data_IF_678795896396
#
_entry.id   IF_678795896396
#
_cell.length_a   1.000
_cell.length_b   1.000
_cell.length_c   1.000
_cell.angle_alpha   90.00
_cell.angle_beta   90.00
_cell.angle_gamma   90.00
#
_symmetry.space_group_name_H-M   'P 1'
#
loop_
_entity.id
_entity.type
_entity.pdbx_description
1 polymer ?
#
# COMPACT_ATOMS: atom_id res chain seq x y z
N UNK A 1 59.42 21.35 -27.35
CA UNK A 1 59.64 20.34 -26.13
C UNK A 1 58.47 20.59 -25.38
N UNK A 2 57.84 22.02 -25.53
CA UNK A 2 56.65 22.43 -24.83
C UNK A 2 55.31 21.67 -25.15
N UNK A 3 55.07 20.56 -26.09
CA UNK A 3 53.93 20.22 -26.37
C UNK A 3 53.80 18.87 -25.71
N UNK A 4 54.74 18.57 -25.30
CA UNK A 4 54.88 16.99 -24.68
C UNK A 4 54.59 17.61 -22.97
N UNK A 5 54.74 18.71 -22.37
CA UNK A 5 54.72 19.20 -21.07
C UNK A 5 53.26 19.97 -21.07
N UNK A 6 52.80 20.54 -21.76
CA UNK A 6 51.50 20.38 -22.32
C UNK A 6 50.43 19.53 -21.94
N UNK A 7 50.76 18.43 -22.63
CA UNK A 7 50.18 17.24 -22.55
C UNK A 7 50.51 16.28 -21.42
N UNK A 8 51.63 16.56 -21.09
CA UNK A 8 51.89 15.90 -19.18
C UNK A 8 51.09 16.86 -18.28
N UNK A 9 51.21 18.28 -18.10
CA UNK A 9 50.03 18.92 -17.47
C UNK A 9 48.75 18.81 -17.57
N UNK A 10 48.32 17.97 -18.33
CA UNK A 10 46.69 17.99 -18.76
C UNK A 10 46.63 16.26 -18.12
N UNK A 11 47.59 15.29 -18.12
CA UNK A 11 47.33 14.12 -17.46
C UNK A 11 47.70 13.97 -16.35
N UNK A 12 48.24 14.84 -15.87
CA UNK A 12 48.50 15.14 -14.06
C UNK A 12 47.56 15.46 -13.52
N UNK A 13 46.86 16.89 -14.25
CA UNK A 13 45.20 17.39 -13.79
C UNK A 13 44.31 16.17 -14.05
N UNK A 14 44.32 15.05 -14.25
CA UNK A 14 43.38 14.21 -14.79
C UNK A 14 43.22 13.03 -13.45
N UNK A 15 44.36 13.48 -12.93
CA UNK A 15 44.79 12.08 -11.35
C UNK A 15 44.65 12.96 -10.09
N UNK A 16 44.19 13.55 -9.04
CA UNK A 16 43.93 13.68 -8.37
C UNK A 16 44.45 13.36 -7.51
N UNK A 17 45.01 13.64 -6.79
CA UNK A 17 46.09 12.77 -5.44
C UNK A 17 44.81 11.89 -4.55
N UNK A 18 44.60 11.11 -4.15
CA UNK A 18 43.65 10.20 -3.04
C UNK A 18 43.25 11.16 -2.22
N UNK A 19 44.05 12.14 -1.78
CA UNK A 19 43.56 12.52 -0.21
C UNK A 19 42.81 13.84 -0.75
N UNK A 20 43.09 14.61 -1.97
CA UNK A 20 42.19 15.54 -2.40
C UNK A 20 40.68 15.08 -2.66
N UNK A 21 40.68 13.96 -3.55
CA UNK A 21 39.58 13.13 -3.71
C UNK A 21 38.41 12.62 -2.51
N UNK A 22 39.43 12.07 -1.45
CA UNK A 22 38.54 11.91 -0.34
C UNK A 22 38.28 13.65 0.70
N UNK A 23 38.95 14.17 0.49
CA UNK A 23 38.48 16.01 0.74
C UNK A 23 36.89 16.45 -0.14
N UNK A 24 37.64 16.20 -1.45
CA UNK A 24 36.13 16.46 -2.01
C UNK A 24 34.67 15.13 -1.86
N UNK A 25 34.99 13.58 -1.60
CA UNK A 25 33.96 13.14 -0.93
C UNK A 25 33.21 13.76 0.22
N UNK A 26 34.21 14.32 1.47
CA UNK A 26 33.61 14.69 2.59
C UNK A 26 32.51 15.78 2.28
N UNK A 27 33.16 16.58 1.57
CA UNK A 27 32.52 18.29 1.40
C UNK A 27 31.28 18.19 0.53
N UNK A 28 31.29 16.94 0.07
CA UNK A 28 30.01 16.53 -0.70
C UNK A 28 29.03 15.96 -0.22
N UNK A 29 29.31 15.37 0.31
CA UNK A 29 28.51 14.45 1.77
C UNK A 29 28.02 15.32 2.71
N UNK A 30 29.27 16.46 3.52
CA UNK A 30 28.49 17.20 3.99
C UNK A 30 27.34 17.84 3.68
N UNK A 31 27.67 18.49 2.73
CA UNK A 31 26.50 19.77 1.62
C UNK A 31 25.44 18.58 1.67
N UNK A 32 24.98 17.57 1.39
CA UNK A 32 24.29 16.40 0.82
C UNK A 32 23.00 16.20 2.37
N UNK A 33 24.14 16.28 3.05
CA UNK A 33 23.74 16.16 4.85
C UNK A 33 22.90 17.09 5.09
N UNK A 34 23.64 18.41 5.15
CA UNK A 34 23.09 19.93 5.34
C UNK A 34 21.60 19.76 4.56
N UNK A 35 21.10 19.84 3.64
CA UNK A 35 20.40 19.89 2.48
C UNK A 35 19.27 18.98 2.89
N UNK A 36 19.82 17.43 3.80
CA UNK A 36 18.78 16.56 3.81
C UNK A 36 18.01 17.51 4.90
N UNK A 37 19.30 17.47 5.99
CA UNK A 37 18.57 18.13 7.56
C UNK A 37 17.08 19.23 7.29
N UNK A 38 17.96 20.16 6.62
CA UNK A 38 17.15 21.53 6.23
C UNK A 38 15.61 21.02 5.43
N UNK A 39 15.59 20.28 4.85
CA UNK A 39 14.76 19.71 4.14
C UNK A 39 13.51 18.27 4.87
N UNK A 40 14.54 17.75 6.08
CA UNK A 40 13.68 17.03 7.10
C UNK A 40 12.58 18.02 7.78
N UNK A 41 13.37 19.01 8.76
CA UNK A 41 12.66 20.12 9.13
C UNK A 41 11.58 20.38 8.14
N UNK A 42 11.89 21.15 6.94
CA UNK A 42 10.61 21.38 6.16
C UNK A 42 9.59 20.53 6.49
N UNK A 43 9.94 19.19 5.85
CA UNK A 43 8.83 17.94 6.00
C UNK A 43 7.93 17.91 7.47
N UNK A 44 9.40 18.22 8.34
CA UNK A 44 8.35 17.77 9.80
C UNK A 44 7.14 18.84 9.80
N UNK A 45 7.05 20.13 9.64
CA UNK A 45 5.73 20.89 9.33
C UNK A 45 4.64 20.56 8.53
N UNK A 46 4.74 19.66 7.70
CA UNK A 46 4.03 19.09 6.29
C UNK A 46 3.58 17.55 6.69
N UNK A 47 4.20 17.50 8.09
CA UNK A 47 4.04 15.52 8.56
C UNK A 47 2.19 14.99 7.80
N UNK A 48 1.77 15.68 8.68
CA UNK A 48 0.13 15.15 8.15
C UNK A 48 -0.16 14.96 6.68
N UNK A 49 0.14 16.23 6.02
CA UNK A 49 0.21 15.96 4.46
C UNK A 49 0.86 14.70 3.61
N UNK A 50 2.29 14.93 4.52
CA UNK A 50 2.66 13.93 3.64
C UNK A 50 1.97 12.44 4.16
N UNK A 51 1.74 12.29 5.24
CA UNK A 51 1.21 11.26 5.86
C UNK A 51 0.21 10.53 5.12
N UNK A 52 -0.89 11.78 4.89
CA UNK A 52 -2.64 11.36 3.98
C UNK A 52 -1.38 10.78 2.31
N UNK A 53 -0.50 11.43 1.77
CA UNK A 53 0.06 11.07 0.58
C UNK A 53 0.13 9.47 0.97
N UNK A 54 1.41 9.11 1.67
CA UNK A 54 1.82 8.16 2.19
C UNK A 54 0.90 7.09 2.45
N UNK A 55 -0.86 7.23 3.11
CA UNK A 55 -1.66 6.46 3.61
C UNK A 55 -2.29 5.83 2.30
N UNK A 56 -2.49 6.67 1.53
CA UNK A 56 -3.34 6.41 0.35
C UNK A 56 -3.75 5.04 -0.22
N UNK A 57 -2.52 4.31 -1.00
CA UNK A 57 -2.07 2.99 -1.43
C UNK A 57 -2.72 2.17 0.18
N UNK A 58 -2.47 2.47 0.98
CA UNK A 58 -3.07 1.44 1.88
C UNK A 58 -4.41 1.59 1.99
N UNK A 59 -5.00 2.78 2.42
CA UNK A 59 -6.88 3.22 1.73
C UNK A 59 -7.14 2.01 0.96
N UNK A 60 -6.73 2.35 -0.22
CA UNK A 60 -6.74 1.52 -1.40
C UNK A 60 -7.17 0.02 -1.57
N UNK A 61 -5.94 -0.24 -1.20
CA UNK A 61 -6.03 -2.29 -0.53
C UNK A 61 -7.02 -2.10 0.53
N UNK A 62 -7.20 -1.69 1.35
CA UNK A 62 -7.97 -1.88 2.50
C UNK A 62 -9.41 -1.31 2.14
N UNK A 63 -9.75 -0.31 1.55
CA UNK A 63 -10.81 -0.28 0.10
C UNK A 63 -11.56 -1.57 -0.20
N UNK A 64 -11.28 -2.10 -1.43
CA UNK A 64 -11.27 -2.82 -1.82
C UNK A 64 -11.50 -4.57 -1.29
N UNK A 65 -10.70 -4.41 0.18
CA UNK A 65 -10.94 -5.79 0.64
C UNK A 65 -12.31 -5.48 1.90
N UNK A 66 -12.42 -4.65 2.06
CA UNK A 66 -13.98 -3.72 3.01
C UNK A 66 -13.49 -3.90 4.34
N UNK A 67 -11.95 -3.37 4.59
CA UNK A 67 -11.69 -3.61 5.54
C UNK A 67 -11.46 -1.57 6.37
N UNK A 68 -11.09 -1.53 7.61
CA UNK A 68 -10.93 -0.44 8.33
C UNK A 68 -9.95 0.65 7.34
N UNK A 69 -9.63 1.78 6.90
CA UNK A 69 -8.55 2.54 5.96
C UNK A 69 -7.67 2.96 7.13
N UNK A 70 -7.64 2.54 8.85
CA UNK A 70 -7.32 3.83 9.98
C UNK A 70 -6.00 2.94 10.30
N UNK A 71 -4.74 3.57 10.45
CA UNK A 71 -3.67 3.14 10.61
C UNK A 71 -3.53 3.00 12.46
N UNK A 72 -3.52 1.86 12.84
CA UNK A 72 -3.47 1.77 14.47
C UNK A 72 -1.76 2.04 15.05
N UNK A 73 -1.98 2.77 16.53
CA UNK A 73 -0.74 3.28 16.82
C UNK A 73 -0.77 1.83 18.59
N UNK A 74 0.08 1.19 18.76
CA UNK A 74 0.05 0.48 20.09
C UNK A 74 0.78 0.84 21.07
N UNK A 75 1.00 2.35 20.68
CA UNK A 75 2.46 2.87 22.01
C UNK A 75 3.00 4.42 21.59
N UNK A 76 2.39 5.23 22.07
CA UNK A 76 2.95 6.82 22.16
C UNK A 76 3.66 7.39 21.63
N UNK A 77 5.28 6.36 21.72
CA UNK A 77 6.24 6.48 20.93
C UNK A 77 6.21 6.10 19.91
N UNK A 78 5.41 4.83 19.49
CA UNK A 78 5.28 4.21 17.82
C UNK A 78 5.00 5.66 16.94
N UNK A 79 3.78 6.96 17.62
CA UNK A 79 3.87 7.73 16.55
C UNK A 79 4.91 8.88 16.35
N UNK A 80 5.36 8.85 17.07
CA UNK A 80 6.62 9.73 17.03
C UNK A 80 7.85 9.60 16.27
N UNK A 81 7.94 7.94 16.45
CA UNK A 81 8.87 7.24 15.11
C UNK A 81 8.83 6.85 13.93
N UNK A 82 7.49 7.08 13.89
CA UNK A 82 6.99 6.56 12.32
C UNK A 82 6.97 8.52 11.71
N UNK A 83 6.38 9.64 12.36
CA UNK A 83 6.81 10.40 11.56
C UNK A 83 8.23 10.95 11.55
N UNK A 84 9.17 10.50 12.36
CA UNK A 84 10.62 11.30 12.32
C UNK A 84 10.98 10.23 10.96
N UNK A 85 10.75 8.81 10.96
CA UNK A 85 11.19 8.47 9.57
C UNK A 85 10.41 8.87 8.16
N UNK A 86 8.86 8.98 8.35
CA UNK A 86 7.99 9.45 7.34
C UNK A 86 8.35 11.25 6.88
N UNK A 87 8.97 11.80 7.70
CA UNK A 87 9.60 13.29 7.42
C UNK A 87 11.36 12.90 6.81
N UNK A 88 12.13 12.38 7.58
CA UNK A 88 13.43 11.72 7.05
C UNK A 88 13.54 11.18 5.70
N UNK A 89 12.60 10.58 5.09
CA UNK A 89 12.41 9.34 3.74
C UNK A 89 12.22 10.52 2.88
N UNK A 90 10.91 11.13 3.28
CA UNK A 90 10.11 12.15 2.66
C UNK A 90 11.48 13.62 1.86
N UNK A 91 12.47 13.95 2.85
CA UNK A 91 13.92 15.10 2.99
C UNK A 91 14.44 14.30 1.99
N UNK A 92 15.13 12.78 2.05
CA UNK A 92 15.60 12.47 0.89
C UNK A 92 15.38 12.33 -0.59
N UNK A 93 14.19 11.47 -0.60
CA UNK A 93 13.03 11.77 -2.10
C UNK A 93 13.33 13.00 -2.37
N UNK A 94 12.98 14.20 -1.92
CA UNK A 94 13.01 15.96 -2.44
C UNK A 94 14.19 16.36 -2.87
N UNK A 95 15.39 16.21 -1.83
CA UNK A 95 16.64 15.99 -2.03
C UNK A 95 17.23 15.23 -2.65
N UNK A 96 16.75 14.08 -3.30
CA UNK A 96 17.85 13.00 -4.06
C UNK A 96 18.45 14.03 -5.13
N UNK A 97 17.56 15.36 -6.10
CA UNK A 97 18.34 15.79 -7.10
C UNK A 97 19.69 16.15 -6.97
N UNK A 98 20.28 17.06 -5.89
CA UNK A 98 20.86 17.25 -5.29
C UNK A 98 22.17 16.09 -4.71
N UNK A 99 21.46 15.30 -4.00
CA UNK A 99 22.31 13.94 -3.73
C UNK A 99 22.53 13.26 -5.03
N UNK A 100 22.13 13.20 -6.04
CA UNK A 100 22.53 12.80 -7.18
C UNK A 100 23.24 13.09 -7.75
N UNK A 101 23.30 15.06 -8.04
CA UNK A 101 24.27 16.20 -8.50
C UNK A 101 25.70 16.00 -8.14
N UNK A 102 25.90 15.75 -6.49
CA UNK A 102 27.15 15.69 -6.05
C UNK A 102 27.38 14.40 -5.79
N UNK A 103 26.73 13.38 -5.96
CA UNK A 103 27.52 11.95 -6.34
C UNK A 103 27.75 11.84 -7.56
N UNK A 104 27.14 12.15 -8.59
CA UNK A 104 27.93 12.80 -10.38
C UNK A 104 28.98 13.66 -10.31
N UNK A 105 28.85 14.46 -9.71
CA UNK A 105 30.34 15.47 -9.99
C UNK A 105 31.44 14.52 -8.66
N UNK A 106 31.12 13.64 -7.60
CA UNK A 106 32.45 13.11 -6.97
C UNK A 106 32.84 12.08 -8.42
N UNK A 107 32.08 11.09 -8.87
CA UNK A 107 32.12 10.06 -10.08
C UNK A 107 32.98 11.11 -10.96
N UNK A 108 32.67 12.53 -11.41
CA UNK A 108 33.46 13.18 -12.06
C UNK A 108 35.16 13.13 -11.77
N UNK A 109 34.84 13.96 -10.88
CA UNK A 109 36.38 14.11 -10.68
C UNK A 109 37.64 12.59 -10.78
N UNK A 110 37.22 11.46 -10.65
CA UNK A 110 38.06 10.31 -11.12
C UNK A 110 38.18 9.95 -12.63
N UNK A 111 36.92 10.38 -13.29
CA UNK A 111 36.73 10.38 -14.64
C UNK A 111 37.50 11.20 -15.91
N UNK A 112 38.32 10.42 -17.12
CA UNK A 112 38.58 11.11 -17.65
C UNK A 112 38.02 12.43 -18.44
N UNK A 113 38.70 13.37 -18.78
CA UNK A 113 38.00 14.06 -19.11
C UNK A 113 37.08 14.41 -20.80
N UNK A 114 37.45 13.14 -21.70
CA UNK A 114 36.50 12.37 -22.57
C UNK A 114 35.06 11.82 -22.14
N UNK A 115 35.26 11.63 -21.02
CA UNK A 115 34.18 10.73 -20.36
C UNK A 115 33.37 11.59 -19.59
N UNK A 116 33.67 12.86 -18.78
CA UNK A 116 32.67 13.45 -18.23
C UNK A 116 31.63 13.95 -18.80
N UNK A 117 31.65 13.98 -20.65
CA UNK A 117 30.69 14.57 -21.39
C UNK A 117 29.13 13.30 -21.04
N UNK A 118 29.60 12.00 -20.52
CA UNK A 118 28.27 11.18 -20.40
C UNK A 118 27.70 11.80 -19.28
N UNK A 119 28.45 12.20 -17.96
CA UNK A 119 28.12 12.67 -17.12
C UNK A 119 26.90 13.48 -16.79
N UNK A 120 26.71 14.47 -17.85
CA UNK A 120 25.95 15.45 -17.85
C UNK A 120 24.70 14.76 -18.60
N UNK A 121 24.47 13.84 -19.17
CA UNK A 121 23.65 13.23 -20.08
C UNK A 121 22.73 12.32 -18.86
N UNK A 122 23.41 11.98 -18.28
CA UNK A 122 23.46 10.57 -16.98
C UNK A 122 22.70 10.98 -15.92
N UNK A 123 23.26 12.32 -15.54
CA UNK A 123 22.22 13.57 -14.16
C UNK A 123 20.80 13.34 -14.34
N UNK A 124 19.91 13.97 -15.70
CA UNK A 124 18.62 13.98 -15.76
C UNK A 124 17.77 12.38 -16.12
N UNK A 125 18.75 11.79 -16.84
CA UNK A 125 18.45 10.35 -16.19
C UNK A 125 18.03 9.85 -14.88
N UNK A 126 19.23 9.75 -14.48
CA UNK A 126 19.39 9.40 -13.22
C UNK A 126 17.99 9.91 -12.21
N UNK A 127 17.90 10.60 -12.36
CA UNK A 127 16.60 11.71 -11.39
C UNK A 127 15.27 11.26 -12.36
N UNK A 128 14.94 11.00 -13.28
CA UNK A 128 13.75 10.43 -13.97
C UNK A 128 13.81 9.00 -13.74
N UNK A 129 14.89 8.18 -13.55
CA UNK A 129 15.07 6.86 -13.11
C UNK A 129 14.26 6.40 -11.54
N UNK A 130 15.07 6.98 -11.15
CA UNK A 130 14.66 7.07 -9.52
C UNK A 130 13.32 7.41 -9.01
N UNK A 131 12.52 8.75 -9.39
CA UNK A 131 11.35 9.42 -9.50
C UNK A 131 10.50 7.82 -9.95
N UNK A 132 10.51 7.30 -11.18
CA UNK A 132 9.99 6.50 -12.21
C UNK A 132 10.11 4.87 -10.57
N UNK A 133 11.39 4.96 -10.78
CA UNK A 133 11.07 3.78 -9.39
C UNK A 133 10.27 3.70 -8.14
N UNK A 134 10.37 5.01 -7.35
CA UNK A 134 9.84 5.54 -6.66
C UNK A 134 7.98 5.23 -6.69
N UNK A 135 7.72 5.84 -7.93
CA UNK A 135 6.29 5.58 -8.37
C UNK A 135 5.83 4.43 -8.64
N UNK A 136 6.89 3.51 -8.99
CA UNK A 136 6.38 2.03 -9.31
C UNK A 136 6.09 1.59 -7.90
N UNK A 137 7.13 1.62 -7.38
CA UNK A 137 7.02 0.86 -5.71
C UNK A 137 5.27 1.87 -5.27
N UNK A 138 5.63 2.66 -5.18
CA UNK A 138 3.88 3.48 -4.44
C UNK A 138 3.35 2.98 -5.10
N UNK A 139 2.99 3.39 -6.41
CA UNK A 139 1.41 2.97 -7.62
C UNK A 139 1.33 1.13 -7.26
N UNK A 140 2.46 0.78 -7.89
CA UNK A 140 2.20 -0.52 -8.20
C UNK A 140 2.54 -1.55 -6.96
N UNK A 141 3.50 -1.89 -6.40
CA UNK A 141 3.80 -2.91 -5.43
C UNK A 141 3.56 -2.73 -4.19
N UNK A 142 3.29 -1.44 -3.70
CA UNK A 142 2.78 -1.54 -2.10
C UNK A 142 0.93 -1.84 -1.97
N UNK A 143 0.03 -1.82 -3.16
CA UNK A 143 -1.21 -2.06 -3.02
C UNK A 143 -1.63 -3.45 -3.32
N UNK A 144 -0.54 -3.30 -4.76
CA UNK A 144 -0.66 -5.52 -4.82
C UNK A 144 0.15 -5.95 -3.73
N UNK A 145 1.10 -5.82 -2.80
CA UNK A 145 1.25 -6.91 -2.01
C UNK A 145 0.90 -6.42 -0.54
N UNK A 146 0.20 -5.33 -0.47
CA UNK A 146 -0.60 -5.66 0.35
C UNK A 146 -2.30 -6.39 0.23
N UNK A 147 -2.64 -6.12 -0.73
CA UNK A 147 -3.90 -6.95 -1.27
C UNK A 147 -3.67 -8.68 -1.31
N UNK A 148 -2.07 -9.08 -1.44
CA UNK A 148 -2.03 -10.48 -2.04
C UNK A 148 -2.09 -10.90 0.03
N UNK A 149 -1.13 -9.99 0.96
CA UNK A 149 -1.01 -10.31 1.61
C UNK A 149 -1.83 -11.08 2.56
N UNK A 150 -3.08 -9.87 2.48
CA UNK A 150 -4.45 -9.68 3.15
C UNK A 150 -5.32 -10.37 2.47
N UNK A 151 -5.06 -10.91 1.47
CA UNK A 151 -6.07 -12.02 0.44
C UNK A 151 -6.08 -13.17 1.00
N UNK A 152 -4.88 -13.91 2.30
CA UNK A 152 -4.37 -15.11 2.27
C UNK A 152 -5.17 -15.26 3.83
N UNK A 153 -4.99 -14.28 4.61
CA UNK A 153 -5.47 -14.40 5.70
C UNK A 153 -7.03 -15.12 6.38
N UNK A 154 -7.68 -15.16 5.13
CA UNK A 154 -9.00 -16.03 5.26
C UNK A 154 -10.09 -15.66 5.68
N UNK A 155 -11.41 -15.51 5.79
CA UNK A 155 -12.33 -15.31 6.31
C UNK A 155 -12.43 -15.13 7.50
N UNK A 156 -13.12 -14.22 8.81
CA UNK A 156 -12.85 -14.09 9.84
C UNK A 156 -11.41 -13.21 10.48
N UNK A 157 -10.51 -13.44 9.70
CA UNK A 157 -9.63 -12.80 10.50
C UNK A 157 -8.97 -11.01 9.94
N UNK A 158 -9.00 -9.95 10.78
CA UNK A 158 -9.19 -9.19 10.34
C UNK A 158 -7.94 -8.52 10.76
N UNK A 159 -6.92 -8.03 9.94
CA UNK A 159 -5.16 -7.47 10.09
C UNK A 159 -5.42 -6.11 10.58
N UNK A 160 -4.67 -6.06 11.84
CA UNK A 160 -4.52 -4.39 12.73
C UNK A 160 -3.22 -4.47 12.09
N UNK A 161 -2.96 -3.22 10.89
CA UNK A 161 -1.56 -2.60 10.46
C UNK A 161 -1.51 -1.53 11.02
N UNK A 162 -0.18 -1.39 11.87
CA UNK A 162 0.95 -0.24 12.63
C UNK A 162 1.03 0.34 11.61
N UNK A 163 0.75 2.14 12.26
CA UNK A 163 1.59 3.15 11.78
C UNK A 163 2.79 2.81 11.29
N UNK A 164 3.52 2.18 12.22
CA UNK A 164 5.13 2.44 12.47
C UNK A 164 5.32 1.14 10.87
N UNK A 165 4.66 0.29 11.47
CA UNK A 165 5.43 -1.31 10.03
C UNK A 165 5.22 -0.39 9.07
N UNK A 166 3.69 0.14 8.54
CA UNK A 166 3.13 0.84 7.12
C UNK A 166 4.34 1.45 6.87
N UNK A 167 5.02 2.48 7.20
CA UNK A 167 5.46 3.41 7.11
C UNK A 167 6.96 2.97 6.95
N UNK A 168 7.41 2.05 7.61
CA UNK A 168 9.09 1.31 7.64
C UNK A 168 8.59 0.32 6.60
N UNK A 169 7.60 -0.01 5.84
CA UNK A 169 7.68 -0.81 4.50
C UNK A 169 7.41 -0.02 3.21
N UNK A 170 6.30 1.19 3.71
CA UNK A 170 6.20 1.83 2.24
C UNK A 170 7.72 2.77 2.28
N UNK A 171 8.56 2.84 3.23
CA UNK A 171 10.16 3.07 3.20
C UNK A 171 11.10 2.68 2.12
N UNK A 172 11.43 1.38 2.75
CA UNK A 172 12.01 0.45 2.18
C UNK A 172 12.11 0.00 1.46
N UNK A 173 11.06 -0.25 0.49
CA UNK A 173 10.37 -0.62 -0.71
C UNK A 173 10.49 0.56 -1.72
N UNK A 174 10.57 2.12 -0.99
CA UNK A 174 10.46 3.17 -2.29
C UNK A 174 11.75 3.55 -2.59
N UNK A 175 12.52 3.66 -0.92
CA UNK A 175 13.47 4.11 -1.39
C UNK A 175 14.73 2.87 -2.60
N UNK A 176 14.34 1.43 -1.52
CA UNK A 176 15.33 0.32 -2.46
C UNK A 176 14.84 0.53 -4.02
N UNK A 177 13.33 0.26 -4.22
CA UNK A 177 12.99 0.84 -5.71
C UNK A 177 13.21 1.74 -6.79
N UNK A 178 13.51 2.94 -5.33
CA UNK A 178 14.12 4.10 -6.63
C UNK A 178 15.83 4.20 -6.77
N UNK A 179 16.77 3.50 -5.93
CA UNK A 179 18.00 3.04 -6.16
C UNK A 179 18.18 2.00 -7.20
N UNK A 180 17.22 0.67 -6.88
CA UNK A 180 17.16 -0.26 -8.34
C UNK A 180 17.03 0.05 -9.95
N UNK A 181 16.13 1.02 -9.62
CA UNK A 181 15.87 1.74 -11.35
C UNK A 181 17.54 2.27 -11.56
N UNK A 182 18.42 2.68 -10.49
CA UNK A 182 19.64 3.18 -11.27
C UNK A 182 20.28 2.29 -11.67
N UNK A 183 20.42 1.13 -11.81
CA UNK A 183 20.96 -0.10 -11.83
C UNK A 183 21.45 -0.15 -13.73
N UNK A 184 20.67 -0.14 -14.54
CA UNK A 184 20.59 0.10 -15.87
C UNK A 184 21.78 0.87 -16.17
N UNK A 185 21.32 2.66 -15.80
CA UNK A 185 22.60 3.54 -15.80
C UNK A 185 23.89 3.24 -15.38
N UNK A 186 24.03 2.92 -13.83
CA UNK A 186 25.75 2.04 -13.40
C UNK A 186 25.55 1.10 -14.33
N UNK A 187 25.06 0.15 -14.40
CA UNK A 187 26.00 -1.11 -15.78
C UNK A 187 26.28 -0.15 -17.15
N UNK A 188 25.42 0.81 -17.51
CA UNK A 188 26.09 1.29 -18.70
C UNK A 188 27.36 2.57 -18.58
N UNK A 189 27.41 2.92 -17.20
CA UNK A 189 28.56 3.43 -16.72
C UNK A 189 29.53 3.11 -16.84
N UNK A 190 29.54 1.87 -15.72
CA UNK A 190 30.71 0.99 -15.74
C UNK A 190 31.34 0.02 -17.37
N UNK A 191 30.53 -0.01 -17.97
CA UNK A 191 30.88 -0.49 -19.28
C UNK A 191 31.45 0.38 -20.29
N UNK A 192 30.82 1.61 -20.07
CA UNK A 192 31.67 2.83 -21.09
C UNK A 192 32.75 3.03 -21.05
N UNK A 193 33.31 3.29 -19.48
CA UNK A 193 34.59 3.21 -18.79
C UNK A 193 35.55 2.45 -18.88
N UNK A 194 35.16 0.59 -19.30
CA UNK A 194 35.69 -0.22 -20.00
C UNK A 194 36.19 -0.91 -18.23
N UNK A 195 35.31 -0.76 -17.08
CA UNK A 195 35.77 -1.28 -16.02
C UNK A 195 35.05 -2.58 -16.08
N UNK A 196 33.95 -2.97 -16.47
CA UNK A 196 32.94 -4.06 -16.43
C UNK A 196 31.98 -4.39 -18.08
N UNK A 197 32.73 -5.18 -18.64
CA UNK A 197 32.19 -5.83 -19.91
C UNK A 197 31.04 -6.20 -19.68
N UNK A 198 29.90 -5.87 -20.91
CA UNK A 198 28.64 -6.52 -21.15
C UNK A 198 28.55 -8.06 -20.60
N UNK A 199 29.43 -8.48 -21.82
CA UNK A 199 29.59 -10.03 -21.40
C UNK A 199 30.13 -10.86 -20.13
N UNK A 200 30.83 -9.54 -19.04
CA UNK A 200 30.95 -10.30 -17.74
C UNK A 200 29.62 -10.09 -16.94
N UNK A 201 28.50 -9.33 -17.17
CA UNK A 201 27.65 -9.00 -16.66
C UNK A 201 26.60 -10.42 -17.14
N UNK A 202 26.35 -10.60 -18.42
CA UNK A 202 26.18 -12.19 -19.01
C UNK A 202 26.60 -13.07 -17.83
N UNK A 203 27.49 -12.94 -17.76
CA UNK A 203 28.64 -14.32 -17.14
C UNK A 203 28.30 -14.77 -15.46
N UNK A 204 28.03 -13.58 -15.10
CA UNK A 204 27.69 -12.83 -13.36
C UNK A 204 26.08 -13.12 -13.56
N UNK A 205 25.00 -13.52 -14.08
CA UNK A 205 23.81 -13.16 -14.59
C UNK A 205 22.76 -14.19 -13.23
N UNK A 206 23.42 -15.51 -12.86
CA UNK A 206 23.29 -16.45 -11.82
C UNK A 206 23.22 -15.58 -10.60
N UNK A 207 24.66 -14.95 -10.27
CA UNK A 207 24.91 -14.26 -9.14
C UNK A 207 24.02 -12.99 -8.92
N UNK A 208 24.00 -12.14 -9.54
CA UNK A 208 22.85 -10.86 -9.60
C UNK A 208 21.38 -11.28 -9.22
N UNK A 209 20.99 -12.48 -10.07
CA UNK A 209 19.94 -13.29 -9.97
C UNK A 209 19.62 -13.28 -8.33
N UNK A 210 20.70 -14.18 -7.58
CA UNK A 210 20.50 -14.05 -6.18
C UNK A 210 20.50 -13.31 -5.31
N UNK A 211 22.07 -12.33 -5.67
CA UNK A 211 21.43 -10.94 -4.69
C UNK A 211 20.40 -9.80 -4.95
N UNK A 212 19.61 -10.31 -5.76
CA UNK A 212 18.42 -9.56 -5.99
C UNK A 212 17.45 -9.75 -5.23
N UNK A 213 17.56 -11.61 -5.34
CA UNK A 213 16.61 -11.85 -4.24
C UNK A 213 16.66 -11.99 -2.98
N UNK A 214 18.06 -11.41 -2.57
CA UNK A 214 19.06 -11.53 -1.15
C UNK A 214 17.79 -9.56 -1.18
N UNK A 215 18.45 -8.59 -1.85
CA UNK A 215 17.87 -7.63 -1.61
C UNK A 215 16.50 -7.62 -1.25
N UNK A 216 15.67 -8.26 -2.39
CA UNK A 216 13.96 -8.29 -2.16
C UNK A 216 13.24 -9.12 -0.84
N UNK A 217 14.27 -9.99 -0.06
CA UNK A 217 13.93 -10.72 1.19
C UNK A 217 14.13 -9.65 2.24
N UNK A 218 15.33 -8.80 2.27
CA UNK A 218 15.59 -7.69 2.92
C UNK A 218 14.21 -6.56 3.05
N UNK A 219 13.98 -5.84 1.64
CA UNK A 219 12.82 -5.05 1.35
C UNK A 219 11.45 -5.19 2.02
N UNK A 220 11.06 -6.94 1.37
CA UNK A 220 10.01 -7.28 1.60
C UNK A 220 9.63 -7.97 3.03
N UNK A 221 8.65 -8.21 3.82
CA UNK A 221 8.55 -9.19 4.78
C UNK A 221 9.21 -10.16 3.82
N UNK A 222 9.61 -11.32 5.09
CA UNK A 222 9.59 -12.74 4.59
C UNK A 222 8.95 -13.98 4.07
N UNK A 223 8.39 -13.08 2.92
CA UNK A 223 7.38 -14.43 2.31
C UNK A 223 7.46 -14.27 0.67
N UNK A 224 7.41 -15.51 0.28
CA UNK A 224 7.96 -15.55 -0.72
C UNK A 224 7.31 -15.12 -2.10
N UNK A 225 5.57 -14.53 -2.15
CA UNK A 225 5.30 -13.59 -3.08
C UNK A 225 5.79 -12.20 -3.27
N UNK A 226 5.72 -11.77 -1.84
CA UNK A 226 5.86 -10.14 -2.40
C UNK A 226 7.38 -9.94 -2.54
N UNK A 227 8.68 -10.93 -2.02
CA UNK A 227 9.58 -11.54 -2.60
C UNK A 227 9.94 -11.28 -4.19
N UNK A 228 9.14 -12.26 -4.60
CA UNK A 228 9.23 -12.82 -5.55
C UNK A 228 8.88 -11.96 -6.86
N UNK A 229 7.82 -10.61 -6.34
CA UNK A 229 6.96 -9.63 -6.90
C UNK A 229 8.00 -8.68 -7.28
N UNK A 230 8.84 -8.57 -5.83
CA UNK A 230 9.94 -7.21 -5.88
C UNK A 230 11.07 -7.50 -6.82
N UNK A 231 11.70 -9.16 -6.58
CA UNK A 231 12.63 -9.29 -7.32
C UNK A 231 11.97 -9.41 -9.29
N UNK A 232 11.29 -9.41 -9.44
CA UNK A 232 10.99 -9.48 -10.71
C UNK A 232 11.45 -8.30 -11.75
N UNK A 233 10.67 -7.24 -10.86
CA UNK A 233 11.17 -5.56 -11.84
C UNK A 233 12.72 -5.71 -11.72
N UNK A 234 13.41 -5.71 -10.62
CA UNK A 234 14.72 -5.97 -10.33
C UNK A 234 15.68 -6.55 -11.62
N UNK A 235 15.13 -7.89 -11.58
CA UNK A 235 15.65 -8.84 -12.44
C UNK A 235 15.34 -8.13 -14.49
N UNK A 236 14.62 -7.64 -14.32
CA UNK A 236 14.13 -6.93 -15.45
C UNK A 236 14.87 -6.43 -15.84
N UNK A 237 15.44 -5.14 -14.83
CA UNK A 237 16.10 -4.03 -14.90
C UNK A 237 17.48 -4.22 -15.18
N UNK A 238 18.03 -5.08 -14.80
CA UNK A 238 19.63 -5.92 -14.49
C UNK A 238 19.23 -6.64 -16.02
N UNK A 239 18.66 -7.22 -16.78
CA UNK A 239 18.41 -7.53 -18.00
C UNK A 239 18.26 -6.25 -19.09
N UNK A 240 17.75 -4.92 -18.80
CA UNK A 240 17.97 -4.19 -19.33
C UNK A 240 18.92 -2.85 -19.50
N UNK A 241 19.77 -3.49 -18.32
CA UNK A 241 21.05 -3.35 -18.27
C UNK A 241 22.29 -3.21 -18.71
N UNK A 242 22.13 -4.87 -19.20
CA UNK A 242 22.92 -5.70 -19.81
C UNK A 242 22.31 -5.15 -21.48
N UNK A 243 21.18 -4.52 -21.99
CA UNK A 243 21.01 -4.62 -23.50
C UNK A 243 21.42 -3.35 -23.58
N UNK A 244 21.11 -2.22 -22.71
CA UNK A 244 21.74 -0.93 -22.79
C UNK A 244 23.83 -0.73 -23.12
N UNK A 245 24.13 -1.56 -21.79
CA UNK A 245 25.75 -1.93 -22.26
C UNK A 245 26.40 -2.59 -23.35
N UNK A 246 25.30 -3.26 -24.27
CA UNK A 246 25.59 -4.02 -25.69
C UNK A 246 24.31 -3.46 -26.58
N UNK A 247 24.27 -2.75 -27.28
CA UNK A 247 23.34 -2.01 -28.01
C UNK A 247 23.05 -3.33 -29.02
N UNK A 248 22.19 -3.90 -29.06
CA UNK A 248 21.89 -4.56 -30.16
C UNK A 248 20.52 -3.89 -30.83
N UNK A 249 20.86 -3.88 -32.79
CA UNK A 249 19.45 -3.96 -33.27
C UNK A 249 17.89 -4.40 -32.53
N UNK A 250 18.37 -5.29 -32.39
CA UNK A 250 16.88 -6.07 -31.55
C UNK A 250 16.71 -6.03 -30.34
N UNK A 251 17.58 -5.74 -29.69
CA UNK A 251 17.51 -5.17 -28.23
C UNK A 251 17.60 -3.68 -28.06
N UNK A 252 17.68 -2.63 -29.11
CA UNK A 252 17.11 -1.44 -29.07
C UNK A 252 15.47 -1.26 -29.38
N UNK A 253 14.98 -2.77 -29.56
CA UNK A 253 13.50 -2.98 -30.17
C UNK A 253 13.19 -3.13 -28.79
N UNK A 254 13.63 -4.54 -28.28
CA UNK A 254 13.01 -4.92 -26.76
C UNK A 254 13.03 -3.74 -25.57
N UNK A 255 13.91 -2.98 -25.65
CA UNK A 255 14.54 -2.16 -25.00
C UNK A 255 12.98 -1.08 -24.91
N UNK A 256 13.02 -0.88 -26.38
CA UNK A 256 11.46 0.46 -26.75
C UNK A 256 10.49 0.07 -25.85
N UNK A 257 10.10 -1.80 -26.25
CA UNK A 257 8.92 -2.49 -25.89
C UNK A 257 8.97 -1.95 -24.03
N UNK A 258 10.21 -2.67 -23.65
CA UNK A 258 9.91 -3.12 -21.39
C UNK A 258 9.49 -1.68 -21.39
N UNK A 259 10.12 -0.47 -21.73
CA UNK A 259 10.06 0.81 -21.33
C UNK A 259 8.68 1.35 -21.15
N UNK A 260 8.30 0.97 -22.92
CA UNK A 260 6.57 1.13 -23.15
C UNK A 260 5.63 0.22 -22.43
N UNK A 261 5.87 -0.75 -22.38
CA UNK A 261 5.47 -1.38 -21.75
C UNK A 261 5.27 -1.35 -19.83
N UNK A 262 6.28 -0.39 -19.23
CA UNK A 262 6.29 -0.34 -17.85
C UNK A 262 5.82 1.09 -17.80
N UNK A 263 5.91 2.00 -18.78
CA UNK A 263 4.83 3.66 -18.92
C UNK A 263 3.52 3.02 -18.75
N UNK A 264 3.02 2.32 -19.14
CA UNK A 264 1.98 1.42 -19.60
C UNK A 264 1.04 1.29 -18.66
N UNK A 265 2.27 0.50 -17.51
CA UNK A 265 1.29 -0.67 -16.72
C UNK A 265 1.34 0.36 -15.71
N UNK A 266 2.49 1.97 -15.42
CA UNK A 266 2.39 3.03 -14.61
C UNK A 266 1.35 4.16 -15.00
N UNK A 267 0.75 3.32 -16.06
CA UNK A 267 -0.23 4.90 -16.47
C UNK A 267 -1.02 3.84 -16.07
N UNK A 268 -1.78 2.77 -16.28
CA UNK A 268 -2.92 1.57 -16.49
C UNK A 268 -2.98 1.80 -14.65
N UNK A 269 -2.06 1.64 -14.30
CA UNK A 269 -1.74 1.31 -12.40
C UNK A 269 -2.88 2.70 -11.65
N UNK A 270 -2.08 3.91 -12.50
CA UNK A 270 -2.36 5.38 -12.66
C UNK A 270 -3.49 5.56 -12.71
N UNK A 271 -4.45 5.33 -13.25
CA UNK A 271 -5.73 5.20 -14.21
C UNK A 271 -6.57 4.48 -13.41
N UNK A 272 -6.08 3.16 -13.20
CA UNK A 272 -6.89 2.33 -12.44
C UNK A 272 -6.98 2.83 -10.60
N UNK A 273 -5.74 3.11 -10.16
CA UNK A 273 -6.12 3.74 -9.09
C UNK A 273 -6.93 5.09 -8.59
N UNK A 274 -6.74 5.82 -9.77
CA UNK A 274 -7.76 7.26 -9.90
C UNK A 274 -8.81 6.74 -9.92
N UNK A 275 -9.40 6.33 -11.34
CA UNK A 275 -10.73 6.32 -11.56
C UNK A 275 -11.70 5.18 -11.42
N UNK A 276 -11.35 3.84 -10.68
CA UNK A 276 -11.91 2.66 -10.69
C UNK A 276 -12.47 2.67 -9.09
N UNK A 277 -13.36 3.54 -8.87
CA UNK A 277 -14.22 3.80 -7.65
C UNK A 277 -15.65 3.43 -8.67
N UNK A 278 -16.36 2.45 -8.27
CA UNK A 278 -17.58 2.60 -8.64
C UNK A 278 -18.53 3.59 -7.88
N UNK A 279 -19.47 4.11 -9.19
CA UNK A 279 -20.63 4.95 -8.59
C UNK A 279 -21.46 4.58 -8.00
N UNK A 280 -22.11 5.01 -6.53
CA UNK A 280 -23.40 4.55 -5.82
C UNK A 280 -24.15 5.68 -5.89
N UNK A 281 -25.24 5.25 -7.04
CA UNK A 281 -26.31 6.53 -6.88
C UNK A 281 -27.48 6.51 -6.01
N UNK A 282 -27.42 6.95 -5.00
CA UNK A 282 -28.48 7.18 -4.02
C UNK A 282 -29.68 7.48 -5.00
N UNK A 283 -30.82 6.83 -4.99
CA UNK A 283 -32.65 7.05 -5.69
C UNK A 283 -33.46 7.24 -4.59
N UNK A 284 -33.30 7.63 -3.48
CA UNK A 284 -34.41 7.96 -2.59
C UNK A 284 -33.99 7.74 -1.15
N UNK A 285 -33.42 8.93 -0.37
CA UNK A 285 -32.99 9.15 0.76
C UNK A 285 -34.09 9.32 1.68
N UNK A 286 -34.67 9.28 3.16
CA UNK A 286 -35.45 9.28 4.16
C UNK A 286 -34.64 9.68 5.14
N UNK A 287 -34.50 10.56 6.59
CA UNK A 287 -33.98 10.39 7.95
C UNK A 287 -32.55 11.56 7.57
N UNK A 288 -32.17 11.67 8.83
CA UNK A 288 -30.84 12.44 9.27
C UNK A 288 -29.73 11.30 8.87
N UNK A 289 -29.42 11.24 7.44
CA UNK A 289 -27.90 10.33 7.42
C UNK A 289 -26.64 11.41 7.50
N UNK A 290 -25.43 11.05 8.33
CA UNK A 290 -24.22 11.47 7.63
C UNK A 290 -23.42 10.81 7.24
N UNK A 291 -22.62 11.29 6.14
CA UNK A 291 -21.80 10.85 5.09
C UNK A 291 -20.14 11.20 5.29
N UNK A 292 -19.39 10.82 5.36
CA UNK A 292 -17.70 10.58 5.54
C UNK A 292 -17.28 9.61 4.19
N UNK A 293 -16.59 10.55 3.46
CA UNK A 293 -15.29 10.25 2.42
C UNK A 293 -14.19 9.57 3.34
N UNK A 294 -13.41 8.34 3.32
CA UNK A 294 -12.70 8.13 3.78
C UNK A 294 -11.39 8.97 3.54
N UNK A 295 -11.36 9.87 2.49
CA UNK A 295 -10.33 10.84 2.34
C UNK A 295 -10.64 11.97 3.21
N UNK A 296 -11.86 12.24 3.92
CA UNK A 296 -12.13 13.83 4.24
C UNK A 296 -12.87 13.36 5.62
N UNK A 297 -12.27 13.87 6.79
CA UNK A 297 -12.77 13.54 8.16
C UNK A 297 -13.90 14.31 8.65
N UNK A 298 -14.30 15.21 7.81
CA UNK A 298 -15.86 15.82 8.01
C UNK A 298 -16.77 14.89 8.21
N UNK A 299 -17.81 14.76 8.71
CA UNK A 299 -19.27 14.23 8.60
C UNK A 299 -19.46 15.58 7.60
N UNK A 300 -20.70 15.06 6.44
CA UNK A 300 -21.24 15.84 5.80
C UNK A 300 -22.76 15.12 6.02
N UNK A 301 -23.99 15.95 5.78
CA UNK A 301 -25.35 15.54 5.85
C UNK A 301 -26.07 15.19 4.25
N UNK A 302 -26.02 13.69 4.13
CA UNK A 302 -26.91 12.95 2.85
C UNK A 302 -27.68 13.91 2.70
N UNK A 303 -27.73 14.45 1.19
CA UNK A 303 -29.14 14.90 0.54
C UNK A 303 -29.64 14.21 -0.54
N UNK A 304 -31.09 14.13 -0.93
CA UNK A 304 -31.90 13.24 -1.34
C UNK A 304 -31.30 12.57 -2.64
N UNK A 305 -30.45 13.04 -3.31
CA UNK A 305 -29.99 12.85 -4.27
C UNK A 305 -28.81 12.64 -4.79
N UNK A 306 -27.66 12.41 -3.78
CA UNK A 306 -26.15 11.99 -3.87
C UNK A 306 -25.50 11.04 -4.57
N UNK A 307 -24.91 11.58 -5.45
CA UNK A 307 -23.81 10.16 -6.25
C UNK A 307 -22.47 10.77 -5.26
N UNK A 308 -22.49 9.28 -4.83
CA UNK A 308 -20.63 9.27 -4.28
C UNK A 308 -19.80 7.78 -4.58
N UNK A 309 -18.90 8.08 -5.06
CA UNK A 309 -17.71 7.27 -4.97
C UNK A 309 -17.61 5.86 -4.14
N UNK A 310 -17.39 4.59 -4.35
CA UNK A 310 -16.92 3.79 -3.39
C UNK A 310 -16.16 4.21 -2.56
N UNK A 311 -16.49 3.80 -1.27
CA UNK A 311 -15.49 4.09 -0.18
C UNK A 311 -16.06 4.90 0.75
N UNK A 312 -17.35 5.13 0.86
CA UNK A 312 -18.15 5.93 1.90
C UNK A 312 -18.78 5.53 3.15
N UNK A 313 -18.32 6.02 4.13
CA UNK A 313 -19.17 5.87 5.54
C UNK A 313 -20.33 6.55 5.77
N UNK A 314 -21.26 5.56 5.78
CA UNK A 314 -22.73 6.39 6.22
C UNK A 314 -23.11 6.01 7.87
N UNK A 315 -23.29 7.13 8.57
CA UNK A 315 -23.80 6.63 9.78
C UNK A 315 -25.20 7.62 9.74
N UNK A 316 -25.78 6.80 10.91
CA UNK A 316 -26.98 7.35 11.61
C UNK A 316 -26.95 8.01 12.68
N UNK A 317 -27.66 9.28 12.98
CA UNK A 317 -27.87 9.45 14.46
C UNK A 317 -28.04 8.84 15.38
N UNK A 318 -27.64 9.58 16.90
CA UNK A 318 -28.75 8.95 17.76
C UNK A 318 -30.24 8.99 17.75
N UNK A 319 -30.73 7.44 18.02
CA UNK A 319 -32.39 7.85 18.04
C UNK A 319 -32.85 7.81 16.96
N UNK A 320 -32.09 8.41 15.37
CA UNK A 320 -32.99 8.42 14.31
C UNK A 320 -32.82 7.45 13.67
N UNK A 321 -34.18 6.91 13.13
CA UNK A 321 -33.68 6.23 11.72
C UNK A 321 -33.85 6.74 10.41
N UNK A 322 -32.97 5.88 9.33
CA UNK A 322 -32.44 6.57 7.95
C UNK A 322 -32.83 5.44 7.18
N UNK A 323 -33.29 5.51 5.67
CA UNK A 323 -33.71 4.82 5.03
C UNK A 323 -32.74 5.31 3.30
N UNK A 324 -32.19 4.34 2.92
CA UNK A 324 -32.34 4.83 1.44
C UNK A 324 -32.40 3.86 0.42
N UNK A 325 -32.30 3.88 -1.13
CA UNK A 325 -32.53 3.02 -2.02
C UNK A 325 -32.05 3.53 -3.11
N UNK A 326 -31.07 2.37 -3.60
CA UNK A 326 -30.16 2.72 -5.06
C UNK A 326 -31.02 2.11 -6.04
N UNK A 327 -30.13 3.35 -7.20
CA UNK A 327 -30.64 2.77 -8.21
C UNK A 327 -30.31 1.25 -8.57
N UNK A 328 -29.56 0.61 -8.05
CA UNK A 328 -29.02 -1.04 -8.77
C UNK A 328 -30.39 -1.67 -7.85
N UNK A 329 -31.25 -1.51 -7.15
CA UNK A 329 -32.65 -2.09 -6.37
C UNK A 329 -31.79 -2.64 -5.13
N UNK A 330 -31.04 -2.29 -4.70
CA UNK A 330 -30.90 -2.64 -3.48
C UNK A 330 -31.86 -0.68 -2.39
N UNK A 331 -32.78 -1.65 -1.33
CA UNK A 331 -33.01 -0.75 -0.58
C UNK A 331 -32.40 -1.27 0.72
N UNK A 332 -32.58 0.17 1.78
CA UNK A 332 -31.33 -0.43 3.04
C UNK A 332 -32.19 0.53 4.01
N UNK A 333 -32.81 0.10 4.77
CA UNK A 333 -33.23 0.91 6.20
C UNK A 333 -32.61 0.74 7.36
N UNK A 334 -31.20 1.85 8.08
CA UNK A 334 -30.61 1.74 9.23
C UNK A 334 -31.62 2.14 10.00
N UNK A 335 -30.82 1.39 11.32
CA UNK A 335 -31.60 2.15 12.40
C UNK A 335 -30.50 2.96 13.58
N UNK A 336 -31.01 3.22 14.48
CA UNK A 336 -30.19 4.33 15.44
C UNK A 336 -28.84 3.83 15.39
N UNK A 337 -27.80 4.38 15.53
CA UNK A 337 -26.11 4.14 15.93
C UNK A 337 -25.97 3.09 14.90
N UNK A 338 -26.57 2.89 13.88
CA UNK A 338 -26.19 2.04 12.65
C UNK A 338 -24.79 2.61 12.06
N UNK A 339 -23.95 1.78 11.76
CA UNK A 339 -22.66 2.58 11.01
C UNK A 339 -22.05 1.32 9.94
N UNK A 340 -22.55 2.03 8.47
CA UNK A 340 -22.03 1.74 7.16
C UNK A 340 -20.62 2.07 6.82
N UNK A 341 -20.33 0.58 5.81
CA UNK A 341 -19.16 1.42 4.98
C UNK A 341 -19.71 0.38 3.47
N UNK A 342 -19.93 1.49 2.73
CA UNK A 342 -19.80 1.01 1.25
C UNK A 342 -18.63 0.99 0.57
N UNK A 343 -18.17 -0.44 0.18
CA UNK A 343 -16.83 -0.80 -0.32
C UNK A 343 -17.00 -0.71 -2.29
N UNK A 344 -18.27 -1.38 -2.62
CA UNK A 344 -18.25 -1.32 -3.77
C UNK A 344 -19.68 -1.26 -4.37
N UNK A 345 -20.60 -0.60 -5.30
CA UNK A 345 -22.28 -0.64 -5.47
C UNK A 345 -22.85 -2.18 -4.96
N UNK A 346 -21.95 -3.03 -5.25
CA UNK A 346 -22.82 -4.53 -4.90
C UNK A 346 -21.71 -5.10 -3.53
N UNK A 347 -21.08 -4.25 -2.16
CA UNK A 347 -19.99 -4.95 -1.44
C UNK A 347 -20.17 -3.73 0.14
N UNK A 348 -20.86 -4.27 0.37
CA UNK A 348 -20.92 -3.12 1.86
C UNK A 348 -20.39 -4.21 2.94
N UNK A 349 -19.64 -3.20 4.01
CA UNK A 349 -19.30 -3.69 5.14
C UNK A 349 -20.21 -3.34 6.50
N UNK A 350 -20.85 -3.89 7.07
CA UNK A 350 -21.49 -3.30 8.36
C UNK A 350 -20.47 -3.18 9.75
N UNK A 351 -20.35 -2.43 10.13
CA UNK A 351 -19.03 -2.56 11.37
C UNK A 351 -20.23 -2.07 12.60
N UNK A 352 -21.25 -1.93 12.76
CA UNK A 352 -21.86 -1.66 14.12
C UNK A 352 -23.78 -1.26 13.57
N UNK A 353 -24.43 -1.90 14.50
CA UNK A 353 -25.86 -1.56 14.72
C UNK A 353 -26.68 -2.82 13.87
N UNK A 354 -28.16 -1.95 13.12
CA UNK A 354 -28.80 -2.93 12.36
C UNK A 354 -29.18 -2.63 11.09
N UNK A 355 -28.99 -3.24 10.35
CA UNK A 355 -30.06 -2.76 9.02
C UNK A 355 -30.75 -3.66 8.58
N UNK A 356 -31.60 -3.35 7.76
CA UNK A 356 -32.55 -4.13 7.04
C UNK A 356 -33.19 -3.77 5.45
N UNK A 357 -32.36 -5.04 4.95
CA UNK A 357 -32.07 -5.23 3.31
C UNK A 357 -33.58 -5.49 2.58
N UNK A 358 -33.71 -4.87 1.72
CA UNK A 358 -34.74 -4.85 0.48
C UNK A 358 -33.91 -5.16 -0.82
N UNK A 359 -34.08 -6.62 -1.26
CA UNK A 359 -32.95 -6.61 -2.83
C UNK A 359 -34.21 -6.87 -4.15
N UNK A 360 -34.15 -6.14 -4.54
CA UNK A 360 -35.08 -7.03 -5.61
C UNK A 360 -34.52 -7.01 -6.89
N UNK A 361 -33.61 -8.81 -6.52
CA UNK A 361 -33.28 -9.28 -8.36
C UNK A 361 -31.76 -8.88 -8.27
N UNK A 362 -31.23 -8.76 -8.01
CA UNK A 362 -29.95 -7.96 -8.57
C UNK A 362 -29.51 -8.51 -9.83
N UNK A 363 -28.84 -8.05 -10.38
CA UNK A 363 -27.85 -8.47 -11.61
C UNK A 363 -26.61 -9.52 -10.94
N UNK A 364 -26.41 -8.86 -9.60
CA UNK A 364 -25.35 -9.37 -9.01
C UNK A 364 -25.17 -9.49 -7.96
N UNK A 365 -24.86 -10.63 -7.19
CA UNK A 365 -24.75 -10.89 -5.93
C UNK A 365 -23.76 -9.72 -4.98
N UNK A 366 -25.27 -9.12 -4.39
CA UNK A 366 -24.97 -8.25 -2.92
C UNK A 366 -23.85 -9.17 -1.89
N UNK A 367 -22.82 -8.94 -1.28
CA UNK A 367 -21.53 -9.02 -0.39
C UNK A 367 -22.14 -8.12 0.87
N UNK A 368 -22.44 -8.74 2.22
CA UNK A 368 -22.59 -7.66 3.20
C UNK A 368 -21.40 -8.41 3.75
N UNK A 369 -20.31 -7.72 4.35
CA UNK A 369 -19.21 -8.00 5.33
C UNK A 369 -19.28 -7.92 6.56
N UNK A 370 -19.53 -8.73 7.48
CA UNK A 370 -19.50 -8.07 8.82
C UNK A 370 -18.22 -8.69 9.81
N UNK A 371 -18.11 -8.38 10.87
CA UNK A 371 -16.92 -8.77 12.08
C UNK A 371 -16.98 -10.54 11.92
N UNK A 372 -18.26 -10.96 11.79
CA UNK A 372 -18.18 -12.58 12.49
C UNK A 372 -18.60 -13.20 10.84
N UNK A 373 -18.66 -12.55 9.75
CA UNK A 373 -18.16 -13.27 8.19
C UNK A 373 -18.69 -13.05 7.25
N UNK A 374 -19.44 -13.54 6.18
CA UNK A 374 -19.64 -12.78 5.36
C UNK A 374 -20.98 -13.19 4.57
N UNK A 375 -22.27 -12.22 4.25
CA UNK A 375 -23.52 -12.93 3.66
C UNK A 375 -23.31 -12.70 2.40
N UNK A 376 -24.16 -13.66 1.25
CA UNK A 376 -24.21 -13.22 0.16
C UNK A 376 -25.65 -13.19 -0.39
N UNK A 377 -26.06 -12.49 -1.13
CA UNK A 377 -27.36 -12.70 -1.62
C UNK A 377 -27.25 -11.73 -2.69
N UNK A 378 -28.78 -12.07 -3.45
CA UNK A 378 -29.11 -11.61 -4.82
C UNK A 378 -30.41 -11.08 -4.80
N UNK A 379 -31.09 -11.72 -4.29
CA UNK A 379 -33.10 -11.74 -3.71
C UNK A 379 -32.98 -11.62 -2.58
N UNK A 380 -34.50 -10.80 -2.20
CA UNK A 380 -35.55 -11.09 -0.83
C UNK A 380 -34.90 -9.87 0.05
N UNK A 381 -35.75 -10.02 1.44
CA UNK A 381 -35.09 -8.95 2.31
C UNK A 381 -34.76 -9.42 3.65
N UNK A 382 -33.74 -9.04 3.85
CA UNK A 382 -33.05 -9.83 5.07
C UNK A 382 -32.67 -8.43 6.32
N UNK A 383 -32.82 -9.29 7.71
CA UNK A 383 -32.62 -8.16 8.72
C UNK A 383 -31.00 -8.47 8.85
N UNK A 384 -29.95 -8.14 9.19
CA UNK A 384 -28.64 -8.01 9.80
C UNK A 384 -28.59 -7.58 10.85
N UNK A 385 -28.47 -7.91 11.81
CA UNK A 385 -27.92 -7.31 13.24
C UNK A 385 -26.50 -7.60 14.01
N UNK A 386 -25.54 -6.68 14.17
CA UNK A 386 -24.29 -6.70 14.62
C UNK A 386 -24.68 -6.91 16.26
N UNK A 387 -24.39 -7.60 16.92
CA UNK A 387 -24.11 -7.37 18.25
C UNK A 387 -22.83 -7.48 18.86
N UNK A 388 -22.19 -7.23 19.79
CA UNK A 388 -20.90 -7.28 20.78
C UNK A 388 -19.99 -8.38 20.37
N UNK A 389 -20.78 -9.85 20.52
CA UNK A 389 -20.72 -11.03 20.26
C UNK A 389 -20.66 -12.12 19.15
N UNK A 390 -21.89 -11.29 18.27
CA UNK A 390 -22.42 -11.89 17.27
C UNK A 390 -22.82 -11.72 16.11
N UNK A 391 -23.16 -11.55 14.93
CA UNK A 391 -24.04 -11.15 13.95
C UNK A 391 -25.20 -11.87 13.82
N UNK A 392 -27.05 -11.35 13.61
CA UNK A 392 -27.54 -12.42 13.69
C UNK A 392 -28.48 -11.66 12.38
N UNK A 393 -28.35 -13.30 11.54
CA UNK A 393 -28.73 -12.97 10.42
C UNK A 393 -30.59 -13.42 10.07
N UNK A 394 -31.51 -12.62 9.80
CA UNK A 394 -32.88 -13.05 9.47
C UNK A 394 -33.30 -12.93 7.96
N UNK A 395 -33.46 -13.71 7.71
CA UNK A 395 -34.23 -13.93 5.90
C UNK A 395 -35.78 -13.90 6.35
N UNK A 396 -36.31 -12.59 6.06
CA UNK A 396 -37.43 -12.66 6.25
C UNK A 396 -38.04 -13.18 4.91
N UNK A 397 -37.70 -12.77 3.78
CA UNK A 397 -37.48 -13.69 1.84
C UNK A 397 -36.59 -13.64 1.40
N UNK A 398 -37.12 -14.97 0.55
CA UNK A 398 -35.67 -15.16 -0.20
C UNK A 398 -34.72 -16.15 0.44
N UNK A 399 -33.33 -16.39 -0.46
CA UNK A 399 -32.21 -17.44 -0.01
C UNK A 399 -30.91 -15.88 0.65
N UNK A 400 -30.79 -16.34 1.53
CA UNK A 400 -29.12 -15.87 1.55
C UNK A 400 -28.11 -17.14 1.87
N UNK A 401 -26.40 -17.04 0.97
CA UNK A 401 -25.39 -17.83 1.85
C UNK A 401 -24.78 -17.01 2.65
N UNK A 402 -24.30 -17.76 4.05
CA UNK A 402 -23.65 -17.31 5.25
C UNK A 402 -22.10 -18.24 5.13
N UNK A 403 -21.45 -17.14 5.21
CA UNK A 403 -20.07 -18.08 4.99
C UNK A 403 -19.47 -17.55 6.29
N UNK A 404 -18.87 -18.73 7.15
CA UNK A 404 -18.41 -18.40 8.70
C UNK A 404 -17.34 -19.44 9.06
N UNK A 405 -16.49 -19.05 9.13
CA UNK A 405 -14.76 -19.65 9.58
C UNK A 405 -14.93 -20.67 8.47
N UNK A 406 -14.98 -20.38 6.81
CA UNK A 406 -14.98 -21.56 6.04
C UNK A 406 -15.82 -22.61 6.20
N UNK A 407 -17.18 -22.62 6.79
CA UNK A 407 -18.19 -23.05 6.46
C UNK A 407 -19.13 -22.18 5.22
N UNK A 408 -20.04 -22.93 4.32
CA UNK A 408 -20.31 -22.19 3.88
C UNK A 408 -22.70 -22.85 4.15
N UNK A 409 -22.86 -21.98 4.53
CA UNK A 409 -24.32 -22.23 5.20
C UNK A 409 -25.43 -21.48 4.74
N UNK A 410 -26.44 -22.19 3.80
CA UNK A 410 -27.64 -21.82 3.20
C UNK A 410 -28.52 -21.23 4.50
N UNK A 411 -29.05 -19.78 3.97
CA UNK A 411 -30.30 -19.43 4.99
C UNK A 411 -31.41 -19.19 4.38
N UNK A 412 -32.26 -19.93 4.74
CA UNK A 412 -33.87 -20.18 3.89
C UNK A 412 -34.70 -19.18 4.48
N UNK A 413 -35.63 -18.76 3.83
CA UNK A 413 -36.80 -17.93 4.31
C UNK A 413 -37.61 -18.07 5.13
N UNK A 414 -37.80 -17.69 6.33
CA UNK A 414 -38.47 -17.27 7.73
C UNK A 414 -37.33 -17.92 8.59
N UNK A 415 -35.99 -18.52 8.51
CA UNK A 415 -34.96 -18.18 9.51
C UNK A 415 -34.50 -17.33 9.58
N UNK A 416 -33.48 -17.56 11.09
CA UNK A 416 -32.80 -16.75 11.52
C UNK A 416 -31.38 -17.62 11.92
N UNK A 417 -30.04 -17.38 11.60
CA UNK A 417 -28.91 -17.36 11.79
C UNK A 417 -28.11 -16.68 12.60
N UNK A 418 -27.32 -17.35 13.56
CA UNK A 418 -26.48 -16.58 14.49
C UNK A 418 -24.83 -16.76 13.79
N UNK A 419 -24.36 -15.71 13.85
CA UNK A 419 -23.03 -15.73 13.68
C UNK A 419 -21.53 -15.41 14.81
N UNK A 420 -21.29 -16.43 15.57
CA UNK A 420 -20.35 -15.85 16.05
C UNK A 420 -18.76 -16.45 15.95
N UNK A 421 -17.98 -15.26 16.20
CA UNK A 421 -16.55 -16.22 16.12
C UNK A 421 -16.11 -16.61 17.25
N UNK A 422 -15.84 -18.08 17.90
CA UNK A 422 -15.35 -18.51 18.94
C UNK A 422 -16.40 -18.06 20.15
N UNK A 423 -16.62 -19.77 20.79
CA UNK A 423 -17.02 -19.67 21.99
C UNK A 423 -18.63 -19.80 21.83
N UNK A 424 -19.49 -21.03 22.50
CA UNK A 424 -20.76 -20.82 23.08
C UNK A 424 -20.96 -20.10 23.85
N UNK A 425 -22.13 -19.47 24.14
CA UNK A 425 -22.15 -18.60 25.39
C UNK A 425 -22.38 -19.59 26.79
N UNK A 426 -21.24 -18.81 27.66
CA UNK A 426 -21.28 -20.22 29.07
C UNK A 426 -22.98 -19.92 29.58
N UNK A 427 -23.40 -20.21 30.44
CA UNK A 427 -24.34 -20.19 31.50
C UNK A 427 -23.22 -19.59 32.96
N UNK A 428 -23.22 -17.88 33.26
CA UNK A 428 -22.20 -17.96 34.55
C UNK A 428 -23.06 -18.29 35.15
N UNK A 429 -24.65 -18.51 35.26
CA UNK A 429 -25.39 -19.23 36.60
C UNK A 429 -24.80 -20.41 36.78
N UNK A 430 -24.61 -21.20 35.66
CA UNK A 430 -24.46 -22.69 36.16
C UNK A 430 -22.93 -22.57 36.73
N UNK A 431 -22.04 -21.75 36.20
CA UNK A 431 -20.49 -21.39 36.88
C UNK A 431 -20.95 -21.49 38.45
N UNK A 432 -21.55 -20.05 38.21
CA UNK A 432 -21.49 -19.76 40.03
C UNK A 432 -21.96 -20.54 40.99
N UNK A 433 -23.44 -21.41 40.58
CA UNK A 433 -24.37 -22.53 41.59
C UNK A 433 -23.38 -23.60 41.25
N UNK A 434 -22.54 -23.98 40.61
CA UNK A 434 -21.23 -24.97 41.05
C UNK A 434 -19.88 -24.67 41.78
N UNK A 435 -19.83 -23.15 41.77
CA UNK A 435 -18.62 -22.57 42.52
C UNK A 435 -19.23 -22.40 43.69
N UNK A 436 -20.38 -22.30 44.34
CA UNK A 436 -20.92 -21.84 45.89
C UNK A 436 -20.85 -23.34 45.88
N UNK A 437 -21.30 -24.21 46.06
CA UNK A 437 -21.24 -25.40 46.27
C UNK A 437 -20.03 -26.45 46.82
N UNK A 438 -18.85 -25.87 45.96
CA UNK A 438 -16.93 -26.11 46.11
C UNK A 438 -16.91 -25.16 47.30
N UNK A 439 -17.08 -23.85 47.49
CA UNK A 439 -16.68 -23.02 48.28
C UNK A 439 -17.22 -23.80 49.88
N UNK A 440 -18.77 -24.13 49.84
CA UNK A 440 -18.83 -24.56 51.31
C UNK A 440 -18.22 -25.72 51.84
N UNK A 441 -17.62 -26.60 50.88
CA UNK A 441 -17.11 -27.70 51.42
C UNK A 441 -15.37 -27.20 51.87
N UNK A 442 -14.95 -26.37 51.58
CA UNK A 442 -13.44 -25.85 52.03
C UNK A 442 -13.41 -25.05 52.88
N UNK A 443 -14.46 -24.51 53.39
CA UNK A 443 -14.67 -23.35 54.97
C UNK A 443 -15.45 -24.68 55.88
N UNK A 444 -15.29 -26.02 55.43
CA UNK A 444 -16.35 -27.01 56.61
C UNK A 444 -14.79 -28.10 56.82
N UNK A 445 -13.71 -27.43 57.53
CA UNK A 445 -12.88 -27.97 58.05
C UNK A 445 -12.65 -27.50 59.54
N UNK A 446 -13.56 -27.09 60.47
CA UNK A 446 -12.70 -27.78 61.82
C UNK A 446 -12.57 -28.84 62.24
#
# INVERSE_FOLDING_TARGET
MDIKEEEYGKIEDARMPLGSHLEELRRRVFYSIIAIIFCFILCWVFKLHILDIVKRPHGIAMHKLGLSTELQVLSYQEGFYAYMKLCFISAIFLMYPLIIYQAWRFVSAGLYAKEKRYILVFFPVSYIAFVMGGLFGYYLLIPFGLQFLISILGPGIQPIITMQQYVSFVFLLTVALGLVFQLPLVMLLLSKIGFVSADNFIKWRKYSILVIFIIAAIVTPPDPFTQTMTAAPMILLYELGILVAKPTKKGFILLGMVVGLGIVALAAAYFYFTHTRGMIDLSRVYGNMQLQKAEDHKWKKVSSVDRFHSGVVLKTGDGEKSSFSTKNGIGVNMDSNTEMYFIDPWKINLQKGQIFLSLANLKKNLEILTLNGKIVADNGIFNVRITEYATIVTAVKGEATLMLEGETKKLLEGRQRKMAAGGEPVDIHSIIDWSEGIITDVQGKE
#
